data_IF_454623279808
#
_entry.id   IF_454623279808
#
_cell.length_a   1.000
_cell.length_b   1.000
_cell.length_c   1.000
_cell.angle_alpha   90.00
_cell.angle_beta   90.00
_cell.angle_gamma   90.00
#
_symmetry.space_group_name_H-M   'P 1'
#
loop_
_entity.id
_entity.type
_entity.pdbx_description
1 polymer ?
#
# COMPACT_ATOMS: atom_id res chain seq x y z
N UNK A 1 14.06 -62.91 72.45
CA UNK A 1 16.12 -62.57 72.43
C UNK A 1 16.22 -63.15 70.99
N UNK A 2 17.02 -62.43 70.48
CA UNK A 2 17.46 -62.76 68.95
C UNK A 2 16.52 -62.99 67.90
N UNK A 3 16.55 -62.03 66.84
CA UNK A 3 17.56 -61.36 65.74
C UNK A 3 17.40 -62.37 65.14
N UNK A 4 16.88 -62.64 63.46
CA UNK A 4 17.72 -62.22 62.42
C UNK A 4 17.41 -61.90 60.99
N UNK A 5 17.43 -60.76 60.07
CA UNK A 5 17.46 -60.72 58.56
C UNK A 5 17.77 -61.92 57.87
N UNK A 6 16.61 -61.70 56.54
CA UNK A 6 17.15 -62.04 55.30
C UNK A 6 16.00 -61.70 54.58
N UNK A 7 16.16 -60.44 53.71
CA UNK A 7 16.82 -60.32 52.32
C UNK A 7 16.04 -61.63 51.03
N UNK A 8 15.74 -60.98 49.98
CA UNK A 8 15.75 -61.33 48.50
C UNK A 8 14.54 -61.84 47.71
N UNK A 9 14.08 -61.00 47.13
CA UNK A 9 14.04 -60.64 45.82
C UNK A 9 13.00 -60.31 44.60
N UNK A 10 12.56 -59.02 44.15
CA UNK A 10 12.25 -58.85 43.07
C UNK A 10 11.59 -59.53 42.24
N UNK A 11 10.70 -58.94 41.65
CA UNK A 11 9.47 -58.58 40.32
C UNK A 11 8.60 -58.15 40.40
N UNK A 12 8.41 -56.84 40.62
CA UNK A 12 7.35 -55.23 40.37
C UNK A 12 7.67 -55.24 38.98
N UNK A 13 6.72 -55.67 38.31
CA UNK A 13 6.61 -55.47 36.88
C UNK A 13 5.87 -53.83 36.80
N UNK A 14 6.80 -53.01 36.19
CA UNK A 14 6.84 -51.79 35.61
C UNK A 14 5.46 -51.74 34.62
N UNK A 15 4.44 -51.69 34.53
CA UNK A 15 3.22 -51.27 33.59
C UNK A 15 3.49 -49.93 33.27
N UNK A 16 4.45 -49.56 32.17
CA UNK A 16 4.82 -48.85 31.22
C UNK A 16 3.24 -47.69 30.89
N UNK A 17 2.42 -46.80 32.28
CA UNK A 17 0.79 -46.20 31.24
C UNK A 17 1.82 -45.01 30.62
N UNK A 18 1.89 -45.36 29.49
CA UNK A 18 2.22 -44.05 28.44
C UNK A 18 1.02 -43.10 28.41
N UNK A 19 1.13 -42.00 29.39
CA UNK A 19 0.78 -40.69 29.83
C UNK A 19 0.58 -40.04 28.08
N UNK A 20 -0.17 -40.26 27.09
CA UNK A 20 -0.42 -39.50 26.08
C UNK A 20 -0.94 -38.03 26.95
N UNK A 21 0.01 -37.26 26.45
CA UNK A 21 0.08 -35.51 27.06
C UNK A 21 -1.08 -34.93 25.63
N UNK A 22 -1.90 -34.76 26.15
CA UNK A 22 -2.84 -33.77 25.16
C UNK A 22 -1.87 -32.69 24.34
N UNK A 23 -1.26 -32.64 23.35
CA UNK A 23 -0.57 -32.36 22.53
C UNK A 23 -1.39 -30.85 22.50
N UNK A 24 -0.52 -30.35 23.27
CA UNK A 24 -0.68 -28.78 23.25
C UNK A 24 -1.29 -28.11 22.06
N UNK A 25 -1.93 -27.81 21.62
CA UNK A 25 -2.60 -26.93 20.81
C UNK A 25 -1.71 -25.65 20.61
N UNK A 26 -0.15 -25.67 19.80
CA UNK A 26 0.08 -24.73 19.80
C UNK A 26 -0.77 -23.80 19.00
N UNK A 27 -1.12 -22.86 19.37
CA UNK A 27 -2.30 -21.80 18.13
C UNK A 27 -1.07 -21.77 17.28
N UNK A 28 -1.61 -21.78 15.54
CA UNK A 28 -1.11 -21.23 14.40
C UNK A 28 0.09 -20.27 15.15
N UNK A 29 0.80 -19.91 14.34
CA UNK A 29 1.30 -18.49 14.76
C UNK A 29 0.02 -17.64 13.76
N UNK A 30 -0.30 -16.88 14.11
CA UNK A 30 -1.66 -15.54 14.14
C UNK A 30 -0.52 -15.16 12.76
N UNK A 31 -0.27 -15.51 11.84
CA UNK A 31 0.29 -14.38 10.43
C UNK A 31 -0.28 -12.96 11.25
N UNK A 32 0.03 -11.97 11.50
CA UNK A 32 -0.13 -11.03 12.09
C UNK A 32 -0.14 -10.12 11.12
N UNK A 33 -1.41 -10.27 10.10
CA UNK A 33 -1.78 -9.44 9.41
C UNK A 33 -0.78 -8.34 9.18
N UNK A 34 0.58 -7.87 9.04
CA UNK A 34 0.62 -7.01 8.61
C UNK A 34 -0.03 -5.44 8.31
N UNK A 35 -0.63 -4.90 8.95
CA UNK A 35 -1.24 -3.63 8.52
C UNK A 35 0.19 -2.72 7.35
N UNK A 36 -0.04 -3.01 6.25
CA UNK A 36 1.64 -2.60 5.85
C UNK A 36 1.67 -0.90 5.97
N UNK A 37 0.46 -0.40 6.19
CA UNK A 37 0.20 1.01 6.00
C UNK A 37 0.67 2.05 4.65
N UNK A 38 1.36 2.43 5.22
CA UNK A 38 1.74 3.63 3.98
C UNK A 38 2.98 2.84 3.46
N UNK A 39 3.40 2.08 1.75
CA UNK A 39 4.62 1.96 1.35
C UNK A 39 5.12 3.00 0.76
N UNK A 40 6.41 2.85 -0.18
CA UNK A 40 7.09 3.41 -0.55
C UNK A 40 6.82 2.82 -2.48
N UNK A 41 7.26 3.90 -3.01
CA UNK A 41 6.17 3.90 -4.74
C UNK A 41 6.16 5.28 -5.62
N UNK A 42 5.55 4.93 -6.90
CA UNK A 42 4.88 6.07 -7.08
C UNK A 42 4.19 7.14 -6.43
N UNK A 43 4.58 8.30 -6.21
CA UNK A 43 3.50 9.10 -5.64
C UNK A 43 2.03 9.74 -6.38
N UNK A 44 1.46 9.95 -5.37
CA UNK A 44 -0.31 10.40 -5.96
C UNK A 44 0.29 11.18 -6.50
N UNK A 45 1.04 12.51 -6.21
CA UNK A 45 1.15 13.79 -6.75
C UNK A 45 1.83 13.95 -8.01
N UNK A 46 2.37 12.36 -8.56
CA UNK A 46 3.33 12.70 -9.83
C UNK A 46 1.79 11.55 -11.02
N UNK A 47 0.43 11.50 -10.69
CA UNK A 47 -0.02 10.49 -11.72
C UNK A 47 -0.42 11.62 -12.69
N UNK A 48 -0.10 12.86 -12.85
CA UNK A 48 -0.64 13.66 -14.54
C UNK A 48 0.60 13.74 -14.40
N UNK A 49 1.69 12.85 -14.42
CA UNK A 49 3.29 13.20 -14.79
C UNK A 49 4.34 14.47 -14.29
N UNK A 50 5.17 14.20 -13.52
CA UNK A 50 5.80 15.16 -12.72
C UNK A 50 5.65 15.59 -11.69
N UNK A 51 5.66 16.41 -11.04
CA UNK A 51 5.48 16.67 -9.48
C UNK A 51 4.85 17.95 -9.03
N UNK A 52 3.20 17.34 -9.06
CA UNK A 52 1.74 18.43 -8.56
C UNK A 52 1.84 18.79 -7.48
N UNK A 53 1.53 19.87 -6.94
CA UNK A 53 1.73 20.39 -5.57
C UNK A 53 0.31 19.61 -4.69
N UNK A 54 -0.68 19.51 -5.13
CA UNK A 54 -2.09 18.61 -4.25
C UNK A 54 -3.20 18.08 -5.74
N UNK A 55 -3.02 16.83 -5.18
CA UNK A 55 -4.17 16.17 -5.96
C UNK A 55 -5.01 15.34 -5.35
N UNK A 56 -5.34 15.64 -3.89
CA UNK A 56 -5.75 15.22 -3.12
C UNK A 56 -7.63 15.60 -3.55
N UNK A 57 -8.27 16.08 -3.84
CA UNK A 57 -9.59 16.36 -4.30
C UNK A 57 -9.96 15.46 -5.39
N UNK A 58 -9.07 15.06 -6.43
CA UNK A 58 -9.06 14.44 -8.00
C UNK A 58 -8.75 12.91 -6.94
N UNK A 59 -8.18 12.51 -6.47
CA UNK A 59 -8.25 11.45 -6.06
C UNK A 59 -9.36 11.11 -5.32
N UNK A 60 -9.57 11.98 -4.18
CA UNK A 60 -11.23 11.35 -3.44
C UNK A 60 -12.44 11.48 -4.33
N UNK A 61 -12.38 12.27 -5.90
CA UNK A 61 -13.31 11.83 -6.62
C UNK A 61 -13.04 10.39 -7.18
N UNK A 62 -12.12 10.08 -7.66
CA UNK A 62 -11.59 8.48 -8.39
C UNK A 62 -11.85 7.64 -7.19
N UNK A 63 -11.45 8.18 -5.48
CA UNK A 63 -11.77 7.00 -4.59
C UNK A 63 -13.67 6.72 -4.65
N UNK A 64 -14.78 7.78 -4.99
CA UNK A 64 -15.81 7.87 -5.13
C UNK A 64 -16.37 7.30 -6.23
N UNK A 65 -15.57 7.36 -6.82
CA UNK A 65 -15.96 6.12 -8.61
C UNK A 65 -15.65 4.76 -8.39
N UNK A 66 -14.50 4.87 -7.17
CA UNK A 66 -14.23 3.50 -7.49
C UNK A 66 -15.29 2.86 -6.37
N UNK A 67 -15.54 3.80 -5.11
CA UNK A 67 -16.17 2.62 -4.24
C UNK A 67 -18.20 2.62 -5.18
N UNK A 68 -18.06 3.18 -5.43
CA UNK A 68 -19.69 3.54 -6.23
C UNK A 68 -19.91 2.07 -7.47
N UNK A 69 -18.69 1.52 -7.88
CA UNK A 69 -18.45 0.49 -8.37
C UNK A 69 -18.31 -0.74 -7.87
N UNK A 70 -17.62 -0.72 -6.76
CA UNK A 70 -17.65 -1.88 -5.18
C UNK A 70 -19.07 -1.69 -4.75
N UNK A 71 -19.53 -1.11 -4.39
CA UNK A 71 -20.66 -1.00 -3.65
C UNK A 71 -21.57 -2.27 -3.92
N UNK A 72 -22.32 -3.11 -2.94
CA UNK A 72 -23.26 -4.18 -3.17
C UNK A 72 -22.48 -5.26 -3.62
N UNK A 73 -21.35 -5.42 -4.02
CA UNK A 73 -20.29 -6.50 -4.08
C UNK A 73 -20.50 -7.48 -2.94
N UNK A 74 -20.75 -8.60 -3.09
CA UNK A 74 -19.78 -10.02 -2.17
C UNK A 74 -18.78 -9.76 -2.68
N UNK A 75 -18.08 -9.67 -1.75
CA UNK A 75 -16.34 -9.95 -1.85
C UNK A 75 -15.88 -11.21 -0.73
N UNK A 76 -15.20 -12.17 -1.42
CA UNK A 76 -14.79 -13.39 -0.99
C UNK A 76 -13.30 -13.42 -1.29
N UNK A 77 -12.75 -14.56 -0.61
CA UNK A 77 -11.34 -14.55 -1.27
C UNK A 77 -10.55 -15.07 -2.38
N UNK A 78 -11.95 -15.82 -3.03
CA UNK A 78 -11.84 -16.29 -4.26
C UNK A 78 -12.58 -15.38 -5.22
N UNK A 79 -13.00 -13.63 -5.03
CA UNK A 79 -14.03 -13.77 -5.44
C UNK A 79 -13.23 -11.69 -4.98
N UNK A 80 -12.33 -11.14 -4.83
CA UNK A 80 -11.65 -9.65 -4.40
C UNK A 80 -12.28 -8.99 -5.49
N UNK A 81 -12.16 -7.72 -5.21
CA UNK A 81 -12.66 -6.35 -6.10
C UNK A 81 -11.30 -5.82 -7.01
N UNK A 82 -11.12 -5.79 -8.18
CA UNK A 82 -10.28 -5.16 -8.42
C UNK A 82 -10.10 -4.41 -9.56
N UNK A 83 -9.78 -3.24 -9.74
CA UNK A 83 -9.73 -2.21 -10.36
C UNK A 83 -8.67 -0.95 -10.63
N UNK A 84 -8.81 -0.62 -11.96
CA UNK A 84 -7.50 0.18 -12.76
C UNK A 84 -8.49 1.19 -12.94
N UNK A 85 -7.97 2.48 -12.55
CA UNK A 85 -8.34 3.89 -13.11
C UNK A 85 -6.90 4.20 -13.72
N UNK A 86 -7.24 4.55 -15.04
CA UNK A 86 -6.07 5.80 -16.16
C UNK A 86 -6.03 7.20 -15.49
N UNK A 87 -5.13 7.53 -15.15
CA UNK A 87 -4.71 9.23 -14.93
C UNK A 87 -3.69 9.31 -15.99
N UNK A 88 -4.69 10.20 -17.09
CA UNK A 88 -3.62 11.33 -18.03
C UNK A 88 -2.79 11.56 -17.73
N UNK A 89 -1.26 11.67 -18.31
CA UNK A 89 -0.21 12.89 -18.13
C UNK A 89 -0.53 14.00 -18.82
N UNK A 90 -0.91 14.67 -17.80
CA UNK A 90 -1.49 16.37 -18.34
C UNK A 90 -0.02 17.42 -18.33
N UNK A 91 1.15 16.94 -17.70
CA UNK A 91 2.58 17.73 -17.93
C UNK A 91 2.70 18.45 -19.12
N UNK A 92 2.16 19.61 -18.84
CA UNK A 92 2.37 20.43 -20.06
C UNK A 92 3.87 21.08 -19.36
N UNK A 93 4.99 20.75 -19.81
CA UNK A 93 6.35 21.48 -19.29
C UNK A 93 6.34 21.94 -20.62
N UNK A 94 6.72 23.32 -20.94
CA UNK A 94 7.45 24.00 -22.18
C UNK A 94 8.09 23.06 -22.65
N UNK A 95 8.72 22.63 -23.63
CA UNK A 95 9.91 22.00 -24.29
C UNK A 95 11.25 23.37 -24.40
N UNK A 96 10.62 24.32 -23.92
CA UNK A 96 11.54 25.55 -23.68
C UNK A 96 11.48 25.83 -22.39
N UNK A 97 11.35 25.78 -21.57
CA UNK A 97 11.39 26.11 -19.92
C UNK A 97 13.01 26.76 -19.34
N UNK A 98 13.81 25.42 -19.94
CA UNK A 98 15.26 25.68 -19.44
C UNK A 98 15.86 26.45 -20.86
N UNK A 99 15.47 26.83 -21.98
CA UNK A 99 16.05 27.61 -22.40
C UNK A 99 15.38 29.47 -22.63
N UNK A 100 14.02 29.16 -22.26
CA UNK A 100 13.78 30.18 -21.52
C UNK A 100 13.64 31.09 -20.87
N UNK A 101 14.17 29.66 -19.25
CA UNK A 101 15.04 30.42 -17.84
C UNK A 101 16.38 31.14 -18.54
N UNK A 102 17.34 30.36 -19.16
CA UNK A 102 18.62 30.94 -20.02
C UNK A 102 18.58 32.19 -20.40
N UNK A 103 17.56 32.27 -21.55
CA UNK A 103 17.52 33.49 -22.35
C UNK A 103 17.22 34.41 -21.39
N UNK A 104 16.01 34.62 -19.70
CA UNK A 104 15.66 35.29 -19.44
C UNK A 104 17.11 35.83 -18.69
N UNK A 105 17.98 34.73 -18.13
CA UNK A 105 18.84 34.89 -17.89
C UNK A 105 20.07 36.14 -18.31
N UNK A 106 20.21 35.82 -19.51
CA UNK A 106 21.33 36.23 -20.03
C UNK A 106 20.56 37.76 -20.68
N UNK A 107 19.65 38.23 -20.33
CA UNK A 107 19.37 39.30 -20.03
C UNK A 107 19.22 40.29 -18.86
N UNK A 108 19.66 39.57 -17.47
CA UNK A 108 20.54 39.86 -16.69
C UNK A 108 21.83 41.09 -16.75
N UNK A 109 22.00 41.52 -15.65
CA UNK A 109 23.21 42.35 -16.13
C UNK A 109 24.34 41.46 -15.67
N UNK A 110 25.85 41.16 -16.11
CA UNK A 110 26.62 40.61 -15.88
C UNK A 110 26.85 40.38 -14.44
N UNK A 111 26.84 41.21 -13.53
CA UNK A 111 26.98 41.02 -11.90
C UNK A 111 26.16 40.05 -11.31
N UNK A 112 24.49 40.02 -11.92
CA UNK A 112 24.00 39.45 -11.28
C UNK A 112 23.81 38.04 -11.77
N UNK A 113 23.65 37.71 -13.24
CA UNK A 113 23.27 36.50 -14.16
C UNK A 113 24.16 35.21 -13.61
N UNK A 114 25.13 35.20 -13.55
CA UNK A 114 26.15 34.06 -13.45
C UNK A 114 26.00 33.29 -12.46
N UNK A 115 25.48 33.82 -10.89
CA UNK A 115 25.39 33.46 -9.73
C UNK A 115 23.45 33.17 -9.52
N UNK A 116 22.85 33.46 -10.08
CA UNK A 116 21.39 33.61 -10.27
C UNK A 116 21.31 31.98 -10.99
N UNK A 117 22.05 32.31 -12.48
CA UNK A 117 21.87 30.72 -13.60
C UNK A 117 21.94 29.74 -13.32
N UNK A 118 23.42 29.53 -13.05
CA UNK A 118 23.73 28.31 -12.03
C UNK A 118 22.84 28.00 -10.94
N UNK A 119 22.12 28.51 -10.49
CA UNK A 119 21.49 28.43 -9.47
C UNK A 119 19.81 27.98 -9.08
N UNK A 120 19.08 28.40 -10.57
CA UNK A 120 17.90 28.65 -11.12
C UNK A 120 17.10 28.18 -11.57
N UNK A 121 17.81 27.73 -12.90
CA UNK A 121 17.35 27.49 -14.28
C UNK A 121 17.22 25.82 -13.81
N UNK A 122 16.50 25.11 -13.86
CA UNK A 122 16.55 23.31 -13.86
C UNK A 122 16.52 22.57 -15.19
N UNK A 123 17.49 22.18 -15.25
CA UNK A 123 17.67 21.40 -16.78
C UNK A 123 16.87 20.38 -16.73
N UNK A 124 16.08 19.70 -15.96
CA UNK A 124 15.23 18.53 -15.61
C UNK A 124 13.99 19.31 -16.67
N UNK A 125 13.45 20.78 -16.30
CA UNK A 125 12.34 21.35 -16.98
C UNK A 125 12.01 21.14 -18.18
N UNK A 126 12.64 20.78 -18.62
CA UNK A 126 12.87 20.62 -20.44
C UNK A 126 12.50 18.86 -21.02
N UNK A 127 12.22 18.26 -19.84
CA UNK A 127 11.58 17.08 -19.79
C UNK A 127 10.49 17.14 -20.45
N UNK A 128 10.30 17.05 -22.02
CA UNK A 128 9.39 17.39 -22.43
C UNK A 128 7.77 16.87 -22.10
N UNK A 129 6.82 17.26 -22.79
CA UNK A 129 5.35 16.38 -22.61
C UNK A 129 5.67 15.13 -22.35
N UNK A 130 5.39 14.72 -20.95
CA UNK A 130 4.79 12.64 -20.78
C UNK A 130 3.73 12.54 -21.37
N UNK A 131 3.85 11.86 -22.65
CA UNK A 131 2.00 11.63 -23.25
C UNK A 131 2.17 9.92 -23.13
N UNK A 132 1.01 10.06 -22.10
CA UNK A 132 0.86 8.72 -21.33
C UNK A 132 0.12 8.47 -20.46
N UNK A 133 -0.52 7.36 -19.64
CA UNK A 133 -1.08 7.07 -18.45
C UNK A 133 -0.56 6.52 -17.62
N UNK A 134 -0.69 7.67 -16.29
CA UNK A 134 -0.51 6.50 -14.92
C UNK A 134 -1.64 5.98 -14.92
N UNK A 135 -1.43 5.30 -13.91
CA UNK A 135 -2.67 4.51 -12.49
C UNK A 135 -2.83 4.45 -11.58
N UNK A 136 -3.92 4.35 -10.57
CA UNK A 136 -3.95 4.00 -9.90
C UNK A 136 -4.47 2.77 -9.71
N UNK A 137 -4.16 1.43 -9.07
CA UNK A 137 -4.37 0.25 -9.14
C UNK A 137 -5.38 0.00 -7.36
N UNK A 138 -6.53 -0.47 -7.50
CA UNK A 138 -7.18 -0.62 -6.26
C UNK A 138 -7.70 -1.96 -6.09
N UNK A 139 -7.93 -2.31 -4.50
CA UNK A 139 -8.17 -3.38 -4.07
C UNK A 139 -9.03 -3.30 -3.08
N UNK A 140 -10.05 -4.10 -2.73
CA UNK A 140 -10.91 -4.86 -1.91
C UNK A 140 -10.78 -6.37 -1.62
N UNK A 141 -10.09 -7.10 -0.42
CA UNK A 141 -10.13 -8.30 -0.46
C UNK A 141 -10.66 -8.66 0.67
N UNK A 142 -11.34 -10.26 0.99
CA UNK A 142 -10.90 -10.76 2.09
C UNK A 142 -10.43 -11.52 2.08
N UNK A 143 -9.38 -11.84 2.92
CA UNK A 143 -8.04 -13.19 3.03
C UNK A 143 -8.35 -14.04 3.63
N UNK A 144 -7.72 -14.95 3.60
CA UNK A 144 -8.22 -16.39 4.02
C UNK A 144 -8.35 -16.27 5.48
N UNK A 145 -9.70 -17.89 5.64
CA UNK A 145 -10.40 -17.32 6.27
C UNK A 145 -11.57 -16.20 6.82
N UNK A 146 -11.41 -15.34 6.04
CA UNK A 146 -12.16 -14.63 6.11
C UNK A 146 -14.14 -14.44 5.53
N UNK A 147 -15.00 -14.34 5.85
CA UNK A 147 -16.12 -14.65 5.37
C UNK A 147 -16.70 -13.85 4.36
N UNK A 148 -17.43 -14.18 3.60
CA UNK A 148 -18.21 -13.29 2.31
C UNK A 148 -18.69 -12.63 3.00
N UNK A 149 -18.42 -11.19 2.67
CA UNK A 149 -19.47 -9.76 3.02
C UNK A 149 -19.38 -8.71 2.00
N UNK A 150 -20.67 -8.39 2.31
CA UNK A 150 -21.01 -7.35 1.12
C UNK A 150 -20.08 -5.65 1.27
N UNK A 151 -20.04 -5.04 0.41
CA UNK A 151 -19.34 -3.69 0.59
C UNK A 151 -19.86 -2.82 0.40
N UNK A 152 -20.15 -2.01 1.66
CA UNK A 152 -21.08 -0.67 1.20
C UNK A 152 -20.21 0.58 0.94
N UNK A 153 -21.05 1.41 0.61
CA UNK A 153 -20.36 2.42 -0.15
C UNK A 153 -19.81 3.15 1.04
N UNK A 154 -20.05 3.00 1.92
CA UNK A 154 -19.73 4.29 3.28
C UNK A 154 -18.39 3.75 3.77
N UNK A 155 -18.71 2.23 4.18
CA UNK A 155 -17.14 1.71 4.50
C UNK A 155 -15.87 1.89 3.59
N UNK A 156 -16.27 1.46 1.84
CA UNK A 156 -15.44 1.92 1.29
C UNK A 156 -14.61 3.07 1.44
N UNK A 157 -15.55 4.56 0.95
CA UNK A 157 -15.17 5.56 1.08
C UNK A 157 -14.24 6.28 2.28
N UNK A 158 -14.92 5.56 3.46
CA UNK A 158 -14.14 6.27 4.46
C UNK A 158 -12.49 5.36 5.05
N UNK A 159 -12.79 4.31 4.27
CA UNK A 159 -11.50 2.98 4.22
C UNK A 159 -10.27 3.94 3.39
N UNK A 160 -10.87 4.05 2.40
CA UNK A 160 -9.70 4.70 1.17
C UNK A 160 -9.25 6.39 1.52
N UNK A 161 -10.30 6.86 2.35
CA UNK A 161 -10.01 8.49 2.61
C UNK A 161 -8.39 8.08 4.28
N UNK A 162 -8.88 7.29 4.70
CA UNK A 162 -8.22 6.45 5.69
C UNK A 162 -6.61 6.51 5.39
N UNK A 163 -6.66 5.81 3.92
CA UNK A 163 -5.31 5.34 3.44
C UNK A 163 -4.72 6.71 2.80
N UNK A 164 -5.70 7.77 2.32
CA UNK A 164 -5.45 9.06 1.59
C UNK A 164 -4.16 9.94 2.55
N UNK A 165 -5.19 10.11 3.41
CA UNK A 165 -5.04 10.91 4.73
C UNK A 165 -3.64 11.00 5.63
N UNK A 166 -2.89 9.82 4.86
CA UNK A 166 -1.54 9.59 6.03
C UNK A 166 -0.24 8.98 4.69
N UNK A 167 -0.23 8.83 3.59
CA UNK A 167 0.39 7.77 2.57
C UNK A 167 0.80 9.08 1.78
N UNK A 168 2.09 9.08 1.40
CA UNK A 168 2.15 9.74 -0.10
C UNK A 168 2.27 8.71 -1.60
N UNK A 169 2.36 7.65 -1.60
CA UNK A 169 2.98 6.28 -2.46
C UNK A 169 2.02 4.85 -2.66
N UNK A 170 0.72 4.97 -1.94
CA UNK A 170 0.33 4.43 -1.78
C UNK A 170 0.38 3.49 -0.15
N UNK A 171 -1.10 2.72 -0.43
CA UNK A 171 -1.22 2.10 1.03
C UNK A 171 -2.19 0.80 0.99
N UNK A 172 -1.79 -0.16 2.15
CA UNK A 172 -2.52 -1.21 2.07
C UNK A 172 -3.03 -1.20 3.72
N UNK A 173 -4.47 -1.38 4.02
CA UNK A 173 -5.07 -1.89 5.46
C UNK A 173 -6.09 -2.76 5.97
N UNK A 174 -6.23 -2.60 6.93
CA UNK A 174 -7.48 -3.56 7.15
C UNK A 174 -8.58 -3.18 7.80
N UNK A 175 -9.71 -2.95 7.25
CA UNK A 175 -10.63 -1.81 7.46
C UNK A 175 -12.26 -3.06 7.48
N UNK A 176 -13.12 -2.94 8.72
CA UNK A 176 -14.26 -3.44 8.54
C UNK A 176 -14.50 -4.88 8.05
N UNK A 177 -13.57 -5.50 8.14
CA UNK A 177 -13.20 -6.98 7.92
C UNK A 177 -13.02 -7.50 6.38
N UNK A 178 -12.12 -5.85 5.88
CA UNK A 178 -11.50 -6.48 4.09
C UNK A 178 -10.51 -5.89 4.18
N UNK A 179 -9.27 -5.81 3.17
CA UNK A 179 -8.52 -5.60 2.90
C UNK A 179 -8.53 -4.22 1.88
N UNK A 180 -8.03 -2.87 2.02
CA UNK A 180 -8.19 -2.08 0.98
C UNK A 180 -6.83 -1.87 0.56
N UNK A 181 -6.48 -1.50 -0.85
CA UNK A 181 -5.40 -1.47 -1.30
C UNK A 181 -5.11 -0.20 -2.70
N UNK A 182 -4.77 0.89 -2.42
CA UNK A 182 -4.76 2.14 -2.91
C UNK A 182 -3.30 1.61 -3.67
N UNK A 183 -2.95 1.99 -4.71
CA UNK A 183 -1.72 1.92 -5.38
C UNK A 183 -1.65 2.84 -6.80
N UNK A 184 -1.00 3.75 -6.75
CA UNK A 184 -0.70 4.61 -7.89
C UNK A 184 0.99 3.95 -8.42
N UNK A 185 0.81 3.70 -9.73
CA UNK A 185 1.81 3.20 -10.27
C UNK A 185 1.83 4.18 -12.15
N UNK A 186 3.02 3.63 -12.51
CA UNK A 186 3.32 4.58 -13.69
C UNK A 186 3.08 3.86 -15.02
N UNK A 187 2.47 3.82 -15.75
CA UNK A 187 1.73 3.38 -16.98
C UNK A 187 0.44 3.47 -16.76
N UNK A 188 -0.66 2.63 -17.89
CA UNK A 188 -1.87 3.10 -17.75
C UNK A 188 -2.32 1.35 -17.52
N UNK A 189 -3.59 1.54 -17.33
CA UNK A 189 -4.62 -0.23 -17.37
C UNK A 189 -4.11 0.10 -18.96
#
# INVERSE_FOLDING_TARGET
MSSVLAKLSVAATLLFVSMSQPASANPLPTLALEKRGCYGGFPFNHLHGGYHHDLTSEVLSDITSTCLAAAGRTISSSSPFWRCTNWQETNSWKETCFSDCEDGCAALPKDYGAALCGLGCDPDCDTGPTYGYNRIDWAIETRDGGADKVIDFETCVNAFKTELGGCQSGSEQYHDGFWFRIDPAQGGC
#
